data_IF_969676054348
#
_entry.id   IF_969676054348
#
_cell.length_a   1.000
_cell.length_b   1.000
_cell.length_c   1.000
_cell.angle_alpha   90.00
_cell.angle_beta   90.00
_cell.angle_gamma   90.00
#
_symmetry.space_group_name_H-M   'P 1'
#
loop_
_entity.id
_entity.type
_entity.pdbx_description
1 polymer ?
#
# COMPACT_ATOMS: atom_id res chain seq x y z
N UNK A 1 -7.86 3.68 6.85
CA UNK A 1 -9.00 5.04 6.96
C UNK A 1 -10.45 4.33 5.68
N UNK A 2 -10.52 4.60 4.85
CA UNK A 2 -11.55 3.36 3.91
C UNK A 2 -12.02 2.34 4.46
N UNK A 3 -10.89 1.54 4.74
CA UNK A 3 -10.97 0.31 5.39
C UNK A 3 -12.08 0.14 6.75
N UNK A 4 -11.40 1.12 7.26
CA UNK A 4 -12.39 1.37 8.57
C UNK A 4 -13.71 2.39 8.82
N UNK A 5 -14.12 2.34 7.37
CA UNK A 5 -15.09 3.24 7.02
C UNK A 5 -16.31 2.31 6.22
N UNK A 6 -15.77 1.17 5.29
CA UNK A 6 -16.35 0.43 4.79
C UNK A 6 -17.00 -0.70 5.79
N UNK A 7 -15.94 -1.21 6.47
CA UNK A 7 -16.04 -1.57 7.60
C UNK A 7 -17.48 -1.37 8.82
N UNK A 8 -17.47 0.45 9.13
CA UNK A 8 -18.36 0.94 9.61
C UNK A 8 -19.73 0.63 9.23
N UNK A 9 -20.04 0.76 7.47
CA UNK A 9 -21.00 1.05 6.95
C UNK A 9 -21.45 -0.52 6.98
N UNK A 10 -20.71 -1.64 6.44
CA UNK A 10 -21.15 -2.50 6.92
C UNK A 10 -22.18 -3.22 8.08
N UNK A 11 -21.25 -3.04 9.37
CA UNK A 11 -21.87 -2.92 10.58
C UNK A 11 -23.26 -2.42 10.80
N UNK A 12 -23.54 -0.80 10.22
CA UNK A 12 -24.90 -0.38 10.04
C UNK A 12 -25.89 -1.44 9.33
N UNK A 13 -25.59 -1.95 8.20
CA UNK A 13 -26.51 -2.41 7.34
C UNK A 13 -26.08 -4.03 7.16
N UNK A 14 -25.84 -4.95 8.03
CA UNK A 14 -25.63 -6.06 8.38
C UNK A 14 -26.24 -7.48 7.19
N UNK A 15 -27.27 -7.04 6.43
CA UNK A 15 -28.10 -7.68 5.68
C UNK A 15 -27.62 -7.52 4.56
N UNK A 16 -26.84 -6.67 3.84
CA UNK A 16 -26.00 -5.86 2.81
C UNK A 16 -24.49 -6.47 2.55
N UNK A 17 -25.21 -7.77 1.61
CA UNK A 17 -23.43 -8.18 1.03
C UNK A 17 -22.73 -7.03 0.51
N UNK A 18 -23.29 -6.28 -0.51
CA UNK A 18 -22.87 -5.46 -1.05
C UNK A 18 -23.69 -3.88 -0.78
N UNK A 19 -22.36 -2.97 -0.42
CA UNK A 19 -23.17 -1.59 -0.46
C UNK A 19 -24.01 -1.02 -1.94
N UNK A 20 -24.84 -0.20 -1.40
CA UNK A 20 -25.24 0.92 -2.47
C UNK A 20 -24.29 1.89 -2.95
N UNK A 21 -24.49 2.05 -4.19
CA UNK A 21 -23.26 2.60 -4.71
C UNK A 21 -23.33 4.39 -4.17
N UNK A 22 -24.29 5.01 -3.59
CA UNK A 22 -24.47 6.15 -3.05
C UNK A 22 -23.52 6.00 -1.57
N UNK A 23 -24.26 4.91 -0.71
CA UNK A 23 -23.48 4.94 0.35
C UNK A 23 -21.73 4.41 0.19
N UNK A 24 -21.09 3.88 -0.48
CA UNK A 24 -19.78 3.70 -1.51
C UNK A 24 -19.24 5.23 -1.69
N UNK A 25 -19.76 5.81 -2.17
CA UNK A 25 -19.43 7.17 -2.83
C UNK A 25 -19.22 8.09 -1.80
N UNK A 26 -20.60 7.69 -0.79
CA UNK A 26 -20.61 9.39 -0.06
C UNK A 26 -20.02 8.83 1.40
N UNK A 27 -19.18 7.32 1.29
CA UNK A 27 -18.02 6.56 2.30
C UNK A 27 -16.98 7.08 2.21
N UNK A 28 -16.82 6.86 0.42
CA UNK A 28 -15.63 7.16 0.57
C UNK A 28 -14.91 8.87 0.41
N UNK A 29 -15.60 9.76 0.07
CA UNK A 29 -15.72 10.73 0.10
C UNK A 29 -15.61 11.33 1.72
N UNK A 30 -16.28 11.12 2.52
CA UNK A 30 -16.20 11.15 3.81
C UNK A 30 -15.21 11.23 4.41
N UNK A 31 -14.56 10.06 4.05
CA UNK A 31 -12.75 9.58 4.12
C UNK A 31 -11.65 10.23 3.89
N UNK A 32 -12.38 10.92 3.07
CA UNK A 32 -11.33 12.08 2.29
C UNK A 32 -11.70 13.73 3.06
N UNK A 33 -12.69 13.96 3.51
CA UNK A 33 -13.14 15.07 4.10
C UNK A 33 -12.97 14.96 5.32
N UNK A 34 -12.30 13.93 6.68
CA UNK A 34 -11.44 13.40 7.33
C UNK A 34 -10.37 15.13 7.55
N UNK A 35 -10.45 15.80 8.86
CA UNK A 35 -9.67 16.85 9.18
C UNK A 35 -7.95 16.59 9.29
N UNK A 36 -7.56 15.09 9.40
CA UNK A 36 -6.16 15.07 9.05
C UNK A 36 -5.48 15.44 10.07
N UNK A 37 -6.00 15.89 11.41
CA UNK A 37 -5.21 16.86 12.56
C UNK A 37 -4.14 15.93 12.94
N UNK A 38 -4.57 14.70 13.65
CA UNK A 38 -3.65 13.52 14.02
C UNK A 38 -2.61 13.63 13.18
N UNK A 39 -2.36 13.69 12.11
CA UNK A 39 -1.35 12.82 11.21
C UNK A 39 0.01 14.36 10.64
N UNK A 40 0.87 13.60 10.91
CA UNK A 40 2.01 14.83 10.52
C UNK A 40 3.37 13.99 10.77
N UNK A 41 4.31 15.17 10.57
CA UNK A 41 5.84 14.47 10.60
C UNK A 41 6.68 14.01 11.67
N UNK A 42 7.34 13.41 12.09
CA UNK A 42 7.87 13.17 13.17
C UNK A 42 9.69 12.36 12.79
N UNK A 43 10.07 12.58 13.78
CA UNK A 43 11.60 12.13 13.12
C UNK A 43 12.17 10.70 13.98
N UNK A 44 12.30 9.81 13.32
CA UNK A 44 12.82 8.66 13.71
C UNK A 44 13.80 8.18 13.08
N UNK A 45 14.39 7.80 14.20
CA UNK A 45 16.29 7.16 13.76
C UNK A 45 16.82 8.15 12.74
N UNK A 46 16.20 9.57 13.14
CA UNK A 46 17.24 10.89 12.28
C UNK A 46 16.65 10.95 10.79
N UNK A 47 15.21 10.10 10.26
CA UNK A 47 14.71 10.20 9.11
C UNK A 47 13.27 10.78 9.66
N UNK A 48 12.75 11.77 8.99
CA UNK A 48 11.67 12.42 9.02
C UNK A 48 10.86 11.59 8.63
N UNK A 49 9.55 10.70 9.78
CA UNK A 49 8.76 9.93 8.72
C UNK A 49 7.07 10.60 8.81
N UNK A 50 6.32 10.50 7.78
CA UNK A 50 4.92 10.67 8.45
C UNK A 50 4.59 9.12 9.26
N UNK A 51 3.40 10.54 10.16
CA UNK A 51 3.09 9.75 11.27
C UNK A 51 1.93 9.92 11.72
N UNK A 52 0.59 9.02 12.14
CA UNK A 52 -0.53 8.99 12.60
C UNK A 52 -1.45 8.01 12.88
N UNK A 53 -2.79 7.92 12.90
CA UNK A 53 -3.05 6.58 12.91
C UNK A 53 -3.23 5.66 11.70
N UNK A 54 -2.85 4.08 12.03
CA UNK A 54 -2.94 2.88 11.21
C UNK A 54 -1.70 3.04 10.38
N UNK A 55 -0.44 4.23 10.69
CA UNK A 55 0.39 3.97 10.59
C UNK A 55 1.49 3.69 11.38
N UNK A 56 2.62 2.68 11.52
CA UNK A 56 3.55 1.89 12.35
C UNK A 56 4.28 2.82 13.43
N UNK A 57 4.68 4.28 12.75
CA UNK A 57 5.40 5.10 13.59
C UNK A 57 4.64 6.31 14.27
N UNK A 58 3.24 5.71 14.35
CA UNK A 58 2.17 6.38 15.58
C UNK A 58 2.66 6.49 16.99
N UNK A 59 2.96 5.35 17.30
CA UNK A 59 3.33 4.80 18.84
C UNK A 59 5.22 5.12 18.98
N UNK A 60 6.25 5.44 18.20
CA UNK A 60 7.28 5.79 18.14
C UNK A 60 7.58 6.99 18.86
N UNK A 61 8.10 6.77 20.35
CA UNK A 61 7.97 8.12 21.12
C UNK A 61 8.90 9.39 19.89
N UNK A 62 8.72 10.49 20.48
CA UNK A 62 8.89 11.78 19.46
C UNK A 62 8.04 12.91 19.53
N UNK A 63 8.28 14.34 19.53
CA UNK A 63 7.42 15.41 19.26
C UNK A 63 6.70 14.98 17.54
N UNK A 64 5.86 15.32 17.00
CA UNK A 64 5.01 15.11 15.50
C UNK A 64 4.52 16.38 15.27
N UNK A 65 5.14 17.33 13.99
CA UNK A 65 5.05 18.38 13.04
C UNK A 65 3.81 18.51 12.36
N UNK A 66 2.51 18.27 13.54
CA UNK A 66 1.37 18.11 12.88
C UNK A 66 0.58 19.78 12.72
N UNK A 67 -0.98 19.38 11.84
CA UNK A 67 -1.42 20.47 11.51
C UNK A 67 -0.90 21.29 9.97
N UNK A 68 -0.59 22.62 9.64
CA UNK A 68 -0.37 23.49 8.93
C UNK A 68 -0.45 22.95 7.60
N UNK A 69 0.02 22.75 6.76
CA UNK A 69 0.27 22.21 5.24
C UNK A 69 -0.52 20.72 5.23
N UNK A 70 0.43 19.93 6.32
CA UNK A 70 0.02 18.49 6.40
C UNK A 70 -1.68 18.02 6.08
N UNK A 71 -2.85 18.93 6.77
CA UNK A 71 -3.72 18.14 6.55
C UNK A 71 -4.50 18.57 5.14
N UNK A 72 -4.07 19.58 4.04
CA UNK A 72 -4.18 19.84 3.11
C UNK A 72 -3.38 18.99 1.98
N UNK A 73 -2.18 18.80 2.57
CA UNK A 73 -1.53 17.49 1.75
C UNK A 73 -2.20 15.79 1.37
N UNK A 74 -2.44 15.58 2.81
CA UNK A 74 -3.57 14.08 3.00
C UNK A 74 -4.66 14.34 1.97
N UNK A 75 -5.38 15.35 2.43
CA UNK A 75 -7.00 15.77 2.07
C UNK A 75 -6.74 15.31 0.25
N UNK A 76 -5.71 16.13 0.10
CA UNK A 76 -5.31 16.18 -1.44
C UNK A 76 -5.38 15.15 -2.09
N UNK A 77 -4.32 14.26 -1.66
CA UNK A 77 -3.93 12.84 -2.08
C UNK A 77 -4.69 11.84 -1.95
N UNK A 78 -5.54 12.17 -0.83
CA UNK A 78 -6.79 11.25 -0.53
C UNK A 78 -7.77 11.21 -2.01
N UNK A 79 -8.38 12.63 -2.33
CA UNK A 79 -8.46 12.57 -3.43
C UNK A 79 -8.54 12.26 -4.63
N UNK A 80 -6.63 12.41 -4.76
CA UNK A 80 -6.19 11.70 -6.20
C UNK A 80 -6.16 10.29 -5.86
N UNK A 81 -6.62 9.49 -5.21
CA UNK A 81 -6.48 8.69 -5.20
C UNK A 81 -8.29 7.74 -5.41
N UNK A 82 -9.03 9.12 -4.85
CA UNK A 82 -10.16 8.36 -5.49
C UNK A 82 -10.54 8.45 -6.61
N UNK A 83 -9.78 9.44 -7.18
CA UNK A 83 -10.08 10.58 -8.98
C UNK A 83 -9.48 9.12 -9.90
N UNK A 84 -8.07 8.55 -9.10
CA UNK A 84 -8.09 7.57 -10.17
C UNK A 84 -7.92 6.01 -9.70
N UNK A 85 -8.50 5.52 -8.88
CA UNK A 85 -8.42 4.35 -8.95
C UNK A 85 -10.32 3.93 -8.99
N UNK A 86 -10.86 5.28 -8.24
CA UNK A 86 -12.47 5.22 -8.33
C UNK A 86 -13.06 4.29 -6.88
N UNK A 87 -14.17 4.90 -6.59
CA UNK A 87 -14.92 4.44 -5.45
C UNK A 87 -15.37 2.84 -5.84
N UNK A 88 -16.05 2.54 -6.30
CA UNK A 88 -16.36 1.57 -6.62
C UNK A 88 -15.18 0.65 -6.49
N UNK A 89 -14.32 0.45 -7.38
CA UNK A 89 -12.70 0.13 -7.19
C UNK A 89 -12.17 -0.06 -5.99
N UNK A 90 -12.46 0.89 -5.45
CA UNK A 90 -11.40 0.69 -3.93
C UNK A 90 -12.58 -0.07 -2.86
N UNK A 91 -13.51 0.04 -3.05
CA UNK A 91 -14.50 -0.38 -2.30
C UNK A 91 -14.81 -2.12 -2.29
N UNK A 92 -14.62 -2.84 -4.21
CA UNK A 92 -14.38 -3.81 -4.57
C UNK A 92 -13.22 -4.43 -3.84
N UNK A 93 -11.78 -4.19 -4.10
CA UNK A 93 -11.26 -4.19 -3.65
C UNK A 93 -10.74 -4.59 -1.86
N UNK A 94 -11.58 -3.45 -1.24
CA UNK A 94 -11.94 -3.61 0.06
C UNK A 94 -12.41 -5.12 0.44
N UNK A 95 -13.68 -5.38 -0.61
CA UNK A 95 -14.60 -6.80 -0.39
C UNK A 95 -13.71 -7.95 -0.57
N UNK A 96 -12.83 -8.28 -1.22
CA UNK A 96 -11.75 -9.09 -2.01
C UNK A 96 -10.72 -8.78 -0.68
N UNK A 97 -10.14 -8.35 -0.55
CA UNK A 97 -8.58 -8.65 0.09
C UNK A 97 -8.49 -8.10 1.55
N UNK A 98 -9.90 -7.47 1.66
CA UNK A 98 -9.53 -6.51 3.48
C UNK A 98 -8.58 -5.45 3.57
N UNK A 99 -7.72 -5.65 2.65
CA UNK A 99 -6.06 -4.75 2.71
C UNK A 99 -5.99 -3.92 1.20
N UNK A 100 -6.47 -2.94 1.69
CA UNK A 100 -6.69 -1.49 0.90
C UNK A 100 -4.83 -1.15 0.31
N UNK A 101 -4.02 -1.44 1.65
CA UNK A 101 -2.97 -1.40 1.73
C UNK A 101 -2.09 -1.30 0.66
N UNK A 102 -2.16 -2.83 0.35
CA UNK A 102 -1.29 -3.25 -1.42
C UNK A 102 -1.99 -2.99 -2.36
N UNK A 103 -3.18 -2.82 -2.40
CA UNK A 103 -3.92 -1.97 -3.53
C UNK A 103 -3.48 -0.80 -3.76
N UNK A 104 -3.37 0.32 -2.77
CA UNK A 104 -2.44 1.17 -3.23
C UNK A 104 -1.22 1.38 -3.33
N UNK A 105 -0.57 0.62 -2.81
CA UNK A 105 0.84 0.63 -2.64
C UNK A 105 1.53 -0.57 -4.16
N UNK A 106 0.75 -0.87 -4.39
CA UNK A 106 1.27 -1.60 -5.77
C UNK A 106 0.71 -1.97 -7.18
N UNK A 107 -0.54 -0.88 -6.97
CA UNK A 107 -0.99 -0.81 -8.29
C UNK A 107 -0.32 -0.23 -9.25
N UNK A 108 -0.19 -0.92 -10.87
CA UNK A 108 0.59 -0.35 -11.46
C UNK A 108 -0.48 0.38 -12.68
N UNK A 109 -1.67 0.75 -11.78
CA UNK A 109 -2.17 2.26 -12.72
C UNK A 109 -1.12 3.68 -12.75
N UNK A 110 -0.86 3.95 -11.63
CA UNK A 110 -0.09 5.12 -11.28
C UNK A 110 1.03 5.01 -10.77
N UNK A 111 1.94 4.96 -11.49
CA UNK A 111 3.84 4.17 -10.78
C UNK A 111 3.98 5.72 -9.98
N UNK A 112 4.11 7.03 -10.18
CA UNK A 112 4.26 8.22 -9.35
C UNK A 112 3.01 8.00 -8.06
N UNK A 113 2.13 7.83 -8.11
CA UNK A 113 0.99 7.64 -6.77
C UNK A 113 1.45 6.56 -6.47
N UNK A 114 1.96 5.30 -6.99
CA UNK A 114 1.57 3.96 -6.05
C UNK A 114 3.26 3.25 -5.94
N UNK A 115 4.27 3.57 -6.66
CA UNK A 115 5.68 2.96 -6.87
C UNK A 115 6.43 3.49 -5.50
N UNK A 116 5.82 4.49 -4.81
CA UNK A 116 6.56 4.73 -3.54
C UNK A 116 6.70 4.07 -2.16
N UNK A 117 5.93 2.81 -2.48
CA UNK A 117 5.67 1.40 -1.45
C UNK A 117 6.86 0.90 -1.45
N UNK A 118 7.73 0.88 -3.09
CA UNK A 118 8.54 -0.18 -3.53
C UNK A 118 10.08 -0.06 -2.90
N UNK A 119 10.38 0.89 -1.86
CA UNK A 119 11.97 0.78 -1.94
C UNK A 119 12.57 -0.34 -1.24
N UNK A 120 11.87 -1.45 -0.68
CA UNK A 120 12.55 -2.56 -0.08
C UNK A 120 12.60 -4.08 -0.52
N UNK A 121 10.99 -3.85 -1.13
CA UNK A 121 10.56 -5.55 -1.68
C UNK A 121 11.00 -5.90 -2.89
N UNK A 122 11.52 -5.01 -3.70
CA UNK A 122 12.09 -5.26 -5.41
C UNK A 122 13.31 -5.59 -5.09
N UNK A 123 14.59 -4.91 -4.17
CA UNK A 123 16.01 -5.31 -3.59
C UNK A 123 15.93 -6.52 -3.28
N UNK A 124 14.45 -7.25 -2.73
CA UNK A 124 14.78 -8.89 -2.19
C UNK A 124 14.55 -9.67 -3.81
N UNK A 125 13.19 -9.57 -4.29
CA UNK A 125 12.97 -10.32 -5.55
C UNK A 125 14.16 -10.31 -6.15
N UNK A 126 14.46 -9.08 -6.84
CA UNK A 126 15.94 -9.02 -7.67
C UNK A 126 16.74 -9.62 -7.75
N UNK A 127 17.44 -9.54 -6.33
CA UNK A 127 18.48 -10.68 -5.72
C UNK A 127 18.06 -12.45 -5.81
N UNK A 128 16.64 -12.32 -5.45
CA UNK A 128 16.27 -13.77 -5.10
C UNK A 128 16.55 -14.69 -6.80
N UNK A 129 16.42 -13.37 -7.83
CA UNK A 129 15.95 -13.92 -9.27
C UNK A 129 17.90 -14.12 -9.46
N UNK A 130 18.54 -12.87 -9.69
CA UNK A 130 19.80 -13.10 -10.00
C UNK A 130 20.24 -13.95 -9.33
N UNK A 131 20.39 -14.58 -8.26
CA UNK A 131 20.97 -15.69 -7.59
C UNK A 131 20.55 -17.03 -8.26
N UNK A 132 19.17 -17.25 -8.34
CA UNK A 132 18.72 -18.32 -8.77
C UNK A 132 19.23 -18.86 -9.98
N UNK A 133 19.32 -17.24 -11.13
CA UNK A 133 20.07 -16.84 -12.40
C UNK A 133 21.16 -17.57 -12.46
N UNK A 134 22.17 -17.26 -11.61
CA UNK A 134 23.34 -17.42 -11.10
C UNK A 134 23.63 -18.89 -11.31
N UNK A 135 22.52 -19.67 -9.70
CA UNK A 135 23.13 -20.87 -9.25
C UNK A 135 22.56 -21.99 -10.50
N UNK A 136 21.48 -21.52 -11.56
CA UNK A 136 20.97 -22.32 -12.44
C UNK A 136 22.44 -21.83 -14.14
N UNK A 137 22.81 -21.30 -14.21
CA UNK A 137 24.19 -21.33 -14.82
C UNK A 137 25.55 -22.33 -14.78
N UNK A 138 25.75 -22.10 -12.78
CA UNK A 138 26.68 -22.79 -12.55
C UNK A 138 26.32 -24.24 -12.29
N UNK A 139 24.96 -25.33 -12.50
CA UNK A 139 24.51 -26.72 -13.22
C UNK A 139 24.61 -27.00 -14.06
N UNK A 140 24.77 -25.91 -14.99
CA UNK A 140 24.64 -26.30 -16.68
C UNK A 140 26.38 -26.41 -17.14
N UNK A 141 27.12 -25.95 -16.15
CA UNK A 141 28.69 -26.38 -16.58
C UNK A 141 29.21 -27.47 -15.86
N UNK A 142 28.34 -27.62 -15.02
CA UNK A 142 29.09 -28.91 -14.34
C UNK A 142 28.58 -30.16 -14.78
N UNK A 143 27.42 -30.34 -15.20
CA UNK A 143 27.31 -31.38 -16.35
C UNK A 143 27.53 -31.85 -17.43
N UNK A 144 28.59 -30.84 -18.33
CA UNK A 144 29.14 -31.45 -19.49
C UNK A 144 30.47 -32.12 -19.83
N UNK A 145 30.77 -31.91 -18.61
CA UNK A 145 32.29 -32.55 -18.27
C UNK A 145 32.33 -34.10 -17.88
N UNK A 146 31.21 -35.58 -18.20
CA UNK A 146 31.19 -36.59 -17.83
C UNK A 146 30.84 -37.37 -18.90
N UNK A 147 30.85 -37.36 -20.28
CA UNK A 147 30.51 -38.13 -20.77
C UNK A 147 31.49 -38.11 -22.18
N UNK A 148 33.07 -38.23 -21.77
CA UNK A 148 34.29 -38.13 -23.21
C UNK A 148 34.94 -39.60 -22.50
N UNK A 149 35.14 -40.57 -21.93
CA UNK A 149 35.60 -41.57 -21.60
C UNK A 149 34.92 -42.55 -21.37
N UNK A 150 34.81 -43.48 -22.48
CA UNK A 150 33.97 -44.77 -22.85
C UNK A 150 33.74 -44.87 -24.40
N UNK A 151 34.25 -44.69 -25.20
CA UNK A 151 34.33 -45.99 -26.08
C UNK A 151 36.16 -45.46 -27.28
#
# INVERSE_FOLDING_TARGET
MFFLKFAKLHKKRPSLEKLPEADIVEGAEEVCDDKFENYGVKEVNKIKRLSGPGLETKDVPGVMEGGGKWPVRLKSMCYQYLEEFGDEVIYREYLKNKNLQQFFCKSNKKPDLTDVCLSEHEKTRNKTENEKRRNKTAEADTKGDQIKDEL
#
